data_IF_717019752635
#
_entry.id   IF_717019752635
#
_cell.length_a   1.000
_cell.length_b   1.000
_cell.length_c   1.000
_cell.angle_alpha   90.00
_cell.angle_beta   90.00
_cell.angle_gamma   90.00
#
_symmetry.space_group_name_H-M   'P 1'
#
loop_
_entity.id
_entity.type
_entity.pdbx_description
1 polymer ?
#
# COMPACT_ATOMS: atom_id res chain seq x y z
N UNK A 1 -31.90 18.61 2.40
CA UNK A 1 -31.33 17.55 3.01
C UNK A 1 -31.94 16.21 2.26
N UNK A 2 -31.26 15.45 1.66
CA UNK A 2 -31.76 14.34 1.14
C UNK A 2 -31.69 13.24 2.12
N UNK A 3 -32.60 12.64 2.76
CA UNK A 3 -32.76 11.59 3.73
C UNK A 3 -31.95 10.35 2.92
N UNK A 4 -30.50 10.11 3.57
CA UNK A 4 -29.77 8.87 2.97
C UNK A 4 -30.01 7.36 3.24
N UNK A 5 -31.81 7.17 3.81
CA UNK A 5 -32.27 5.82 4.00
C UNK A 5 -32.77 5.07 2.47
N UNK A 6 -32.59 5.61 1.17
CA UNK A 6 -32.44 4.54 0.16
C UNK A 6 -31.48 3.90 -0.09
N UNK A 7 -30.25 4.46 0.40
CA UNK A 7 -28.85 3.43 0.79
C UNK A 7 -28.65 2.36 2.01
N UNK A 8 -29.34 1.60 2.03
CA UNK A 8 -29.75 0.48 2.81
C UNK A 8 -28.49 0.65 3.91
N UNK A 9 -28.63 0.91 5.26
CA UNK A 9 -27.69 1.38 5.86
C UNK A 9 -26.75 0.99 6.37
N UNK A 10 -25.54 1.11 6.57
CA UNK A 10 -24.04 0.27 6.18
C UNK A 10 -24.13 -1.28 7.03
N UNK A 11 -24.70 -2.27 6.51
CA UNK A 11 -25.25 -3.40 7.28
C UNK A 11 -23.91 -4.14 7.39
N UNK A 12 -23.82 -4.63 8.32
CA UNK A 12 -22.62 -5.80 8.75
C UNK A 12 -22.15 -6.33 8.31
N UNK A 13 -22.72 -6.71 6.74
CA UNK A 13 -22.01 -7.62 5.49
C UNK A 13 -21.02 -6.34 5.18
N UNK A 14 -21.28 -5.21 4.64
CA UNK A 14 -20.63 -3.79 3.62
C UNK A 14 -19.52 -3.75 4.90
N UNK A 15 -19.35 -3.37 5.59
CA UNK A 15 -18.50 -3.14 6.78
C UNK A 15 -17.22 -4.38 6.68
N UNK A 16 -17.52 -5.42 6.68
CA UNK A 16 -16.77 -6.68 6.72
C UNK A 16 -16.71 -6.65 5.25
N UNK A 17 -17.38 -6.38 4.07
CA UNK A 17 -16.44 -6.00 3.02
C UNK A 17 -15.32 -5.03 2.63
N UNK A 18 -15.50 -3.75 3.26
CA UNK A 18 -15.16 -2.74 3.41
C UNK A 18 -13.19 -2.61 4.23
N UNK A 19 -13.71 -3.77 5.25
CA UNK A 19 -12.06 -4.61 6.52
C UNK A 19 -11.50 -5.45 4.86
N UNK A 20 -12.06 -6.07 4.52
CA UNK A 20 -11.68 -7.37 3.74
C UNK A 20 -10.45 -6.22 2.44
N UNK A 21 -11.63 -5.49 1.69
CA UNK A 21 -10.93 -4.33 0.85
C UNK A 21 -9.61 -3.57 0.46
N UNK A 22 -9.85 -3.03 1.70
CA UNK A 22 -8.93 -2.32 2.63
C UNK A 22 -7.70 -3.27 3.06
N UNK A 23 -7.82 -4.75 3.49
CA UNK A 23 -7.04 -5.50 4.01
C UNK A 23 -6.35 -5.96 2.70
N UNK A 24 -7.10 -5.86 1.77
CA UNK A 24 -6.28 -6.45 0.24
C UNK A 24 -5.77 -5.54 -0.03
N UNK A 25 -6.38 -3.96 -0.34
CA UNK A 25 -5.35 -3.16 -1.48
C UNK A 25 -3.49 -2.62 -0.44
N UNK A 26 -3.88 -3.06 1.36
CA UNK A 26 -2.42 -3.39 1.59
C UNK A 26 -1.58 -4.07 1.40
N UNK A 27 -2.01 -5.55 0.71
CA UNK A 27 -1.63 -6.70 0.74
C UNK A 27 -0.89 -6.22 -0.66
N UNK A 28 -1.49 -5.65 -1.27
CA UNK A 28 -1.13 -5.23 -2.78
C UNK A 28 0.15 -4.68 -2.80
N UNK A 29 -0.23 -3.65 -2.21
CA UNK A 29 1.29 -2.71 -1.72
C UNK A 29 2.49 -3.27 -1.45
N UNK A 30 1.79 -4.11 0.09
CA UNK A 30 3.33 -5.19 -0.12
C UNK A 30 3.79 -5.96 -0.96
N UNK A 31 3.37 -6.50 -1.84
CA UNK A 31 3.50 -7.37 -2.68
C UNK A 31 4.32 -6.39 -4.01
N UNK A 32 3.86 -5.12 -3.97
CA UNK A 32 3.90 -4.80 -5.53
C UNK A 32 5.74 -3.93 -4.89
N UNK A 33 5.71 -3.87 -3.42
CA UNK A 33 7.05 -3.14 -2.99
C UNK A 33 8.26 -4.41 -2.67
N UNK A 34 7.71 -4.91 -2.66
CA UNK A 34 8.84 -6.78 -2.42
C UNK A 34 9.25 -7.02 -3.67
N UNK A 35 8.54 -7.08 -4.99
CA UNK A 35 8.56 -7.43 -5.88
C UNK A 35 9.67 -6.19 -6.80
N UNK A 36 9.48 -5.03 -6.75
CA UNK A 36 10.24 -3.83 -7.39
C UNK A 36 11.15 -3.33 -6.55
N UNK A 37 11.28 -4.05 -5.41
CA UNK A 37 12.55 -3.84 -4.77
C UNK A 37 13.61 -4.66 -5.05
N UNK A 38 12.94 -6.07 -4.82
CA UNK A 38 13.77 -7.60 -5.28
C UNK A 38 14.05 -7.34 -6.64
N UNK A 39 13.56 -6.40 -7.62
CA UNK A 39 14.09 -6.89 -8.81
C UNK A 39 14.97 -5.90 -9.45
N UNK A 40 15.10 -4.33 -8.75
CA UNK A 40 16.04 -3.34 -8.51
C UNK A 40 17.13 -4.16 -7.60
N UNK A 41 17.17 -4.62 -6.76
CA UNK A 41 18.45 -5.10 -5.97
C UNK A 41 18.84 -6.28 -6.87
N UNK A 42 18.39 -7.11 -7.40
CA UNK A 42 18.71 -7.98 -8.21
C UNK A 42 19.37 -7.71 -9.64
N UNK A 43 18.95 -6.49 -10.26
CA UNK A 43 19.35 -5.75 -11.32
C UNK A 43 20.58 -5.49 -10.96
N UNK A 44 20.63 -4.29 -9.79
CA UNK A 44 21.87 -3.59 -9.39
C UNK A 44 23.48 -4.35 -8.86
N UNK A 45 22.99 -5.61 -8.33
CA UNK A 45 24.08 -6.73 -8.08
C UNK A 45 24.34 -7.39 -9.18
N UNK A 46 23.42 -7.41 -10.29
CA UNK A 46 23.95 -8.60 -11.27
C UNK A 46 24.53 -7.52 -12.45
N UNK A 47 23.45 -6.66 -12.86
CA UNK A 47 23.70 -6.02 -13.79
C UNK A 47 24.29 -4.48 -14.00
N UNK A 48 24.77 -4.41 -12.51
CA UNK A 48 25.88 -2.93 -12.70
C UNK A 48 27.30 -3.05 -11.97
N UNK A 49 28.34 -2.03 -11.90
CA UNK A 49 29.68 -2.24 -11.52
C UNK A 49 28.90 -1.88 -9.83
N UNK A 50 27.87 -1.62 -8.93
CA UNK A 50 27.78 -1.34 -7.59
C UNK A 50 27.77 -2.64 -6.98
N UNK A 51 28.02 -3.98 -7.30
CA UNK A 51 28.06 -4.92 -6.62
C UNK A 51 27.17 -5.54 -5.43
N UNK A 52 27.02 -6.61 -4.51
CA UNK A 52 26.80 -6.91 -3.71
C UNK A 52 26.12 -5.45 -2.43
N UNK A 53 27.18 -5.31 -1.90
CA UNK A 53 27.05 -4.18 -0.74
C UNK A 53 26.46 -2.71 -1.73
N UNK A 54 26.66 -2.07 -2.65
CA UNK A 54 25.98 -1.29 -3.23
C UNK A 54 24.54 -1.63 -3.66
N UNK A 55 24.13 -2.36 -4.35
CA UNK A 55 22.77 -3.04 -4.19
C UNK A 55 22.31 -3.14 -2.97
N UNK A 56 23.16 -3.81 -2.33
CA UNK A 56 22.12 -3.88 -0.88
C UNK A 56 22.07 -2.79 -0.02
N UNK A 57 22.70 -1.61 -0.16
CA UNK A 57 22.22 -0.45 0.42
C UNK A 57 20.98 0.45 -0.39
N UNK A 58 21.59 0.55 -1.50
CA UNK A 58 20.35 0.59 -2.18
C UNK A 58 19.09 0.59 -2.11
N UNK A 59 19.15 -1.28 -2.09
CA UNK A 59 18.27 -1.59 -2.07
C UNK A 59 17.21 -1.41 -0.76
N UNK A 60 18.14 -1.82 0.41
CA UNK A 60 17.65 -1.35 1.49
C UNK A 60 16.66 -0.11 1.83
N UNK A 61 17.44 1.18 1.74
CA UNK A 61 17.09 2.67 1.54
C UNK A 61 15.48 2.19 0.84
N UNK A 62 15.51 2.22 -0.43
CA UNK A 62 14.65 2.38 -1.37
C UNK A 62 13.38 0.97 -0.98
N UNK A 63 13.59 0.17 -0.42
CA UNK A 63 12.60 -0.44 0.71
C UNK A 63 12.11 0.35 2.01
N UNK A 64 13.02 1.16 2.46
CA UNK A 64 12.63 1.96 3.26
C UNK A 64 11.35 3.02 3.44
N UNK A 65 12.31 3.41 1.86
CA UNK A 65 11.43 4.97 1.03
C UNK A 65 10.08 4.08 0.71
N UNK A 66 9.77 3.02 -0.07
CA UNK A 66 8.72 2.76 -0.12
C UNK A 66 7.47 2.24 0.55
N UNK A 67 8.07 1.66 1.91
CA UNK A 67 7.96 1.17 3.15
C UNK A 67 6.55 2.64 3.42
N UNK A 68 7.53 3.55 3.90
CA UNK A 68 7.28 4.53 4.53
C UNK A 68 6.29 5.65 3.62
N UNK A 69 6.01 5.98 2.28
CA UNK A 69 5.35 6.46 1.44
C UNK A 69 4.37 5.70 0.63
N UNK A 70 4.41 4.26 0.57
CA UNK A 70 2.86 4.25 -0.19
C UNK A 70 2.54 2.54 0.95
N UNK A 71 2.99 1.98 1.82
CA UNK A 71 2.18 1.47 2.54
C UNK A 71 1.88 1.84 3.98
N UNK A 72 2.53 2.55 4.65
CA UNK A 72 2.40 3.46 5.50
C UNK A 72 1.28 4.66 5.53
N UNK A 73 1.24 5.28 4.19
CA UNK A 73 0.32 6.15 3.56
C UNK A 73 -0.97 5.90 3.35
N UNK A 74 -1.10 4.04 3.56
CA UNK A 74 -2.13 3.79 2.99
C UNK A 74 -3.40 3.45 4.10
N UNK A 75 -2.07 2.34 4.97
CA UNK A 75 -2.83 2.32 6.00
C UNK A 75 -3.89 3.04 6.92
N UNK A 76 -2.86 4.38 6.85
CA UNK A 76 -3.81 5.43 7.44
C UNK A 76 -4.89 6.41 6.95
N UNK A 77 -4.77 5.78 5.34
CA UNK A 77 -5.97 6.88 4.74
C UNK A 77 -7.64 5.99 5.10
N UNK A 78 -8.47 6.88 5.93
CA UNK A 78 -9.67 7.01 6.17
C UNK A 78 -10.52 6.21 5.12
N UNK A 79 -11.11 5.19 5.26
CA UNK A 79 -11.81 4.37 4.31
C UNK A 79 -13.19 4.60 3.89
N UNK A 80 -13.30 5.69 4.76
CA UNK A 80 -14.73 7.31 4.08
C UNK A 80 -14.02 7.68 2.90
N UNK A 81 -14.45 7.47 2.03
CA UNK A 81 -13.84 8.65 0.74
C UNK A 81 -15.00 10.03 0.31
N UNK A 82 -15.70 9.82 1.92
CA UNK A 82 -16.96 11.03 1.72
C UNK A 82 -16.84 11.67 3.46
N UNK A 83 -15.79 11.24 3.53
CA UNK A 83 -15.54 12.26 5.31
C UNK A 83 -14.89 13.09 4.94
N UNK A 84 -14.23 13.68 4.08
CA UNK A 84 -13.80 14.93 3.55
C UNK A 84 -14.71 16.17 3.34
N UNK A 85 -15.76 16.78 4.62
CA UNK A 85 -16.49 17.64 4.21
C UNK A 85 -17.51 17.45 5.51
N UNK A 86 -17.09 17.49 6.35
CA UNK A 86 -18.57 18.16 7.49
C UNK A 86 -17.26 19.45 8.40
#
# INVERSE_FOLDING_TARGET
MEDRGHFGGQTTDVVAHERTYHAFSVLVRWSMLLIGNAILWLTLWFASPAGFWGATIVGAVTFLLGYLFLVRHEEKQPLDVWAEGR
#
